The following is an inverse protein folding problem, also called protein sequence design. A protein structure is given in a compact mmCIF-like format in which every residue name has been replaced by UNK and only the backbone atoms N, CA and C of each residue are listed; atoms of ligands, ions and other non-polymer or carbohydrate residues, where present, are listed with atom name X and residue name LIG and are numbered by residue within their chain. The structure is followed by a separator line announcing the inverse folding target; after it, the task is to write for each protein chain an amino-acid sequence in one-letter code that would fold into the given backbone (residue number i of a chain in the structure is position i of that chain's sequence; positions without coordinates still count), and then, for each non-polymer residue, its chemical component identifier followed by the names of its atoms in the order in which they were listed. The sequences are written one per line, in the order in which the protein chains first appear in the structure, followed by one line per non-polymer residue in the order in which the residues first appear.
data_IF_324090156929
#
_entry.id   IF_324090156929
#
_cell.length_a   1.000
_cell.length_b   1.000
_cell.length_c   1.000
_cell.angle_alpha   90.00
_cell.angle_beta   90.00
_cell.angle_gamma   90.00
#
_symmetry.space_group_name_H-M   'P 1'
#
loop_
_entity.id
_entity.type
_entity.pdbx_description
1 polymer ?
#
# COMPACT_ATOMS: atom_id res chain seq x y z
N UNK A 1 37.75 -18.71 7.56
CA UNK A 1 36.49 -19.57 7.31
C UNK A 1 35.27 -18.85 7.10
N UNK A 2 34.59 -17.89 5.63
CA UNK A 2 33.57 -17.56 5.47
C UNK A 2 32.08 -18.24 6.26
N UNK A 3 31.85 -17.08 7.14
CA UNK A 3 30.51 -17.42 7.74
C UNK A 3 29.28 -18.05 6.65
N UNK A 4 28.82 -19.22 6.48
CA UNK A 4 28.08 -19.60 5.31
C UNK A 4 26.79 -18.75 6.31
N UNK A 5 26.52 -17.11 5.79
CA UNK A 5 24.78 -16.77 6.18
C UNK A 5 24.30 -18.02 5.77
N UNK A 6 23.31 -18.06 6.22
CA UNK A 6 21.40 -19.05 6.18
C UNK A 6 21.55 -17.62 5.08
N UNK A 7 20.24 -18.82 3.94
CA UNK A 7 19.60 -17.96 3.35
C UNK A 7 18.62 -16.86 3.45
N UNK A 8 18.32 -15.68 2.64
CA UNK A 8 17.35 -14.88 3.66
C UNK A 8 16.03 -15.34 3.17
N UNK A 9 14.91 -15.59 3.74
CA UNK A 9 13.70 -15.96 3.68
C UNK A 9 12.75 -14.99 3.08
N UNK A 10 12.96 -15.03 1.88
CA UNK A 10 12.00 -13.30 1.03
C UNK A 10 10.33 -13.90 0.81
N UNK A 11 9.44 -13.38 1.01
CA UNK A 11 8.04 -13.67 0.95
C UNK A 11 7.59 -12.61 0.13
N UNK A 12 6.94 -13.11 -1.32
CA UNK A 12 6.21 -12.52 -2.11
C UNK A 12 5.20 -12.79 -1.96
N UNK A 13 3.96 -11.51 -1.21
CA UNK A 13 3.02 -11.78 -0.88
C UNK A 13 2.13 -11.15 -1.99
N UNK A 14 1.45 -11.65 -3.18
CA UNK A 14 0.73 -11.05 -4.63
C UNK A 14 -0.02 -11.08 -5.22
N UNK A 15 -0.61 -10.95 -6.20
CA UNK A 15 -1.48 -11.64 -6.85
C UNK A 15 -1.14 -12.89 -7.80
N UNK A 16 -1.35 -14.27 -7.60
CA UNK A 16 -0.93 -15.40 -8.69
C UNK A 16 -1.04 -14.85 -10.05
N UNK A 17 -0.20 -13.83 -10.74
CA UNK A 17 -0.07 -13.62 -12.05
C UNK A 17 1.42 -13.71 -12.92
N UNK A 18 1.52 -13.24 -14.04
CA UNK A 18 2.49 -12.97 -14.99
C UNK A 18 3.24 -12.58 -14.21
N UNK A 19 3.07 -11.08 -13.58
CA UNK A 19 4.24 -10.29 -13.20
C UNK A 19 5.29 -11.04 -11.81
N UNK A 20 3.99 -11.72 -11.16
CA UNK A 20 4.61 -12.21 -9.85
C UNK A 20 5.93 -12.73 -9.97
N UNK A 21 5.31 -14.15 -11.28
CA UNK A 21 6.56 -14.59 -11.69
C UNK A 21 7.60 -14.28 -12.01
N UNK A 22 7.44 -13.16 -12.88
CA UNK A 22 8.56 -12.47 -13.73
C UNK A 22 9.54 -11.63 -12.23
N UNK A 23 8.50 -11.11 -11.56
CA UNK A 23 9.33 -10.49 -10.22
C UNK A 23 10.28 -11.23 -9.38
N UNK A 24 9.60 -12.74 -9.28
CA UNK A 24 10.35 -13.48 -8.42
C UNK A 24 12.04 -13.82 -9.38
N UNK A 25 11.95 -14.18 -10.78
CA UNK A 25 12.88 -14.81 -11.93
C UNK A 25 13.97 -13.32 -11.50
N UNK A 26 13.19 -12.02 -11.55
CA UNK A 26 14.09 -10.71 -11.48
C UNK A 26 14.99 -10.99 -10.19
N UNK A 27 14.33 -10.77 -8.86
CA UNK A 27 14.62 -11.42 -7.78
C UNK A 27 16.05 -12.72 -7.70
N UNK A 28 15.92 -13.59 -7.95
CA UNK A 28 16.59 -14.72 -8.15
C UNK A 28 18.00 -14.36 -8.96
N UNK A 29 17.81 -13.54 -10.27
CA UNK A 29 18.98 -13.02 -11.19
C UNK A 29 19.57 -11.97 -10.88
N UNK A 30 18.60 -10.96 -9.67
CA UNK A 30 19.40 -9.26 -9.59
C UNK A 30 19.92 -9.21 -8.18
N UNK A 31 20.05 -10.31 -7.45
CA UNK A 31 20.88 -10.46 -5.99
C UNK A 31 22.02 -11.11 -6.08
N UNK A 32 23.04 -10.41 -6.90
CA UNK A 32 24.02 -11.30 -7.27
C UNK A 32 24.96 -11.68 -5.78
N UNK A 33 25.14 -12.55 -5.24
CA UNK A 33 26.02 -12.69 -4.31
C UNK A 33 25.19 -12.54 -2.91
N UNK A 34 24.29 -13.09 -3.01
CA UNK A 34 23.42 -13.57 -1.80
C UNK A 34 22.70 -14.83 -1.98
N UNK A 35 22.48 -15.45 -0.86
CA UNK A 35 21.84 -16.63 -1.03
C UNK A 35 20.11 -15.96 -0.64
N UNK A 36 19.32 -16.22 -1.45
CA UNK A 36 17.68 -15.82 -1.01
C UNK A 36 17.13 -16.94 -1.04
N UNK A 37 15.84 -17.20 -0.29
CA UNK A 37 14.92 -18.54 -0.70
C UNK A 37 13.88 -17.72 -0.89
N UNK A 38 13.22 -17.35 -2.05
CA UNK A 38 12.44 -16.60 -2.91
C UNK A 38 10.52 -17.91 -2.11
N UNK A 39 9.61 -17.39 -1.61
CA UNK A 39 8.77 -18.11 -1.56
C UNK A 39 6.88 -17.20 -1.70
N UNK A 40 6.17 -17.96 -2.07
CA UNK A 40 5.17 -17.48 -2.69
C UNK A 40 3.71 -17.84 -1.56
N UNK A 41 3.37 -16.98 -1.07
CA UNK A 41 1.97 -17.14 -0.25
C UNK A 41 0.92 -16.44 -0.92
N UNK A 42 -0.17 -17.95 -0.57
CA UNK A 42 -1.25 -17.60 -1.47
C UNK A 42 -2.42 -17.18 -0.64
N UNK A 43 -2.43 -16.52 0.88
CA UNK A 43 -3.35 -15.82 1.56
C UNK A 43 -2.47 -15.11 2.88
N UNK A 44 -3.16 -14.48 3.18
CA UNK A 44 -3.00 -13.79 4.84
C UNK A 44 -3.22 -14.72 5.44
N UNK A 45 -3.44 -16.03 5.75
CA UNK A 45 -3.44 -16.88 7.05
C UNK A 45 -2.53 -17.59 6.81
N UNK A 46 -1.80 -17.78 5.57
CA UNK A 46 -0.30 -18.37 5.63
C UNK A 46 0.43 -17.23 5.90
N UNK A 47 0.48 -16.28 5.13
CA UNK A 47 1.25 -14.92 5.27
C UNK A 47 1.93 -14.72 6.90
N UNK A 48 0.43 -14.88 7.57
CA UNK A 48 0.73 -14.96 9.25
C UNK A 48 1.36 -16.02 9.98
N UNK A 49 0.53 -17.07 9.36
CA UNK A 49 1.73 -18.41 10.04
C UNK A 49 2.99 -18.43 10.03
N UNK A 50 3.45 -17.85 8.66
CA UNK A 50 5.06 -18.13 8.72
C UNK A 50 5.85 -16.64 9.01
N UNK A 51 5.24 -15.57 9.37
CA UNK A 51 5.94 -14.88 10.28
C UNK A 51 5.99 -15.26 11.72
N UNK A 52 4.80 -15.99 12.04
CA UNK A 52 4.56 -16.39 13.31
C UNK A 52 5.72 -17.59 13.74
N UNK A 53 6.17 -18.51 12.77
CA UNK A 53 7.00 -19.49 12.29
C UNK A 53 8.75 -18.81 12.63
N UNK A 54 8.54 -17.52 12.61
CA UNK A 54 10.20 -17.23 12.04
C UNK A 54 11.08 -17.47 10.51
N UNK A 55 9.53 -18.07 9.49
CA UNK A 55 10.19 -17.90 8.39
C UNK A 55 10.61 -16.93 7.15
N UNK A 56 10.48 -15.71 8.03
CA UNK A 56 10.34 -14.46 6.84
C UNK A 56 10.96 -13.53 7.54
N UNK A 57 12.06 -12.96 6.49
CA UNK A 57 13.35 -12.04 6.61
C UNK A 57 12.58 -10.58 6.00
N UNK A 58 12.14 -11.08 4.67
CA UNK A 58 11.62 -10.21 4.05
C UNK A 58 10.29 -10.13 3.30
N UNK A 59 9.08 -9.44 3.69
CA UNK A 59 7.84 -9.22 2.77
C UNK A 59 8.00 -8.54 1.71
N UNK A 60 7.60 -8.80 0.15
CA UNK A 60 7.12 -8.44 -0.30
C UNK A 60 5.67 -8.17 -1.00
N UNK A 61 4.87 -7.24 -0.85
CA UNK A 61 3.60 -7.04 -1.41
C UNK A 61 3.26 -5.92 -1.54
N UNK A 62 1.88 -6.21 -2.63
CA UNK A 62 1.10 -4.69 -3.30
C UNK A 62 0.44 -4.44 -2.69
N UNK A 63 0.32 -3.36 -2.92
CA UNK A 63 -0.58 -2.26 -2.13
C UNK A 63 -2.37 -2.39 -1.75
N UNK A 64 -2.84 -2.54 -3.45
CA UNK A 64 -4.39 -2.72 -3.41
C UNK A 64 -4.13 -4.33 -3.25
N UNK A 65 -3.85 -5.59 -3.54
CA UNK A 65 -3.55 -6.73 -2.81
C UNK A 65 -3.51 -6.98 -1.47
N UNK A 66 -3.03 -6.15 -0.91
CA UNK A 66 -3.22 -6.48 0.44
C UNK A 66 -4.31 -5.84 1.29
N UNK A 67 -4.67 -4.29 1.15
CA UNK A 67 -5.73 -3.52 1.34
C UNK A 67 -6.92 -3.94 0.29
N UNK A 68 -6.69 -4.21 -0.61
CA UNK A 68 -8.26 -4.80 -1.24
C UNK A 68 -8.24 -6.45 -0.88
N UNK A 69 -7.53 -6.71 -0.04
CA UNK A 69 -8.12 -8.25 0.76
C UNK A 69 -9.32 -8.02 1.72
N UNK A 70 -10.45 -8.80 1.31
CA UNK A 70 -11.59 -8.66 2.25
C UNK A 70 -11.87 -9.31 4.31
N UNK A 71 -10.56 -9.42 4.26
CA UNK A 71 -10.15 -9.86 5.53
C UNK A 71 -8.79 -8.93 5.68
N UNK A 72 -8.79 -8.42 4.94
CA UNK A 72 -7.39 -6.68 5.45
C UNK A 72 -8.29 -5.90 6.28
N UNK A 73 -9.05 -6.11 7.68
CA UNK A 73 -9.49 -5.25 8.70
C UNK A 73 -8.32 -4.20 9.50
N UNK A 74 -8.73 -3.45 10.11
CA UNK A 74 -8.20 -3.09 11.41
C UNK A 74 -7.53 -3.85 12.61
N UNK A 75 -8.09 -5.29 13.06
CA UNK A 75 -7.19 -6.09 13.64
C UNK A 75 -6.08 -6.77 12.61
N UNK A 76 -6.52 -7.23 11.55
CA UNK A 76 -5.37 -7.91 10.55
C UNK A 76 -4.35 -7.12 10.35
N UNK A 77 -4.91 -5.87 10.33
CA UNK A 77 -3.59 -4.77 10.48
C UNK A 77 -2.47 -4.62 11.43
N UNK A 78 -3.47 -4.20 12.96
CA UNK A 78 -3.05 -4.09 14.33
C UNK A 78 -2.14 -5.71 14.29
N UNK A 79 -2.61 -6.68 13.70
CA UNK A 79 -1.81 -8.48 14.23
C UNK A 79 -0.28 -8.06 13.12
N UNK A 80 -0.93 -8.07 11.68
CA UNK A 80 0.27 -7.47 11.06
C UNK A 80 1.58 -7.23 11.37
N UNK A 81 1.30 -5.77 12.17
CA UNK A 81 2.25 -4.92 12.48
C UNK A 81 3.14 -5.40 13.81
N UNK A 82 2.15 -6.31 14.69
CA UNK A 82 3.08 -6.61 15.79
C UNK A 82 3.53 -7.98 15.18
N UNK A 83 3.38 -8.74 14.58
CA UNK A 83 3.94 -9.95 14.14
C UNK A 83 5.29 -9.78 13.55
N UNK A 84 5.12 -8.78 12.24
CA UNK A 84 6.35 -7.88 12.03
C UNK A 84 7.50 -7.38 12.45
N UNK A 85 7.41 -7.27 13.81
CA UNK A 85 7.89 -6.14 14.40
C UNK A 85 8.24 -7.51 15.81
N UNK A 86 7.30 -8.45 16.12
CA UNK A 86 7.97 -9.16 16.93
C UNK A 86 9.23 -10.29 16.32
N UNK A 87 9.19 -10.74 15.14
CA UNK A 87 9.32 -11.25 14.24
C UNK A 87 10.71 -11.12 13.18
N UNK A 88 10.91 -9.44 13.24
CA UNK A 88 12.04 -8.78 12.74
C UNK A 88 11.69 -8.82 10.94
N UNK A 89 10.69 -8.83 10.52
CA UNK A 89 10.74 -8.70 9.52
C UNK A 89 10.93 -7.28 8.90
N UNK A 90 11.65 -7.29 7.63
CA UNK A 90 11.45 -6.11 6.68
C UNK A 90 10.54 -5.84 5.81
N UNK A 91 9.63 -4.95 5.49
CA UNK A 91 8.54 -5.01 4.40
C UNK A 91 8.66 -3.76 3.54
N UNK A 92 8.53 -4.42 2.51
CA UNK A 92 8.88 -3.38 0.87
C UNK A 92 7.09 -3.85 0.48
N UNK A 93 6.66 -2.75 0.03
CA UNK A 93 5.52 -2.39 -0.56
C UNK A 93 5.54 -1.90 -2.23
N UNK A 94 5.17 -2.74 -3.24
CA UNK A 94 4.63 -2.20 -4.62
C UNK A 94 3.47 -1.53 -4.61
N UNK A 95 4.20 -0.69 -5.76
CA UNK A 95 2.53 0.27 -5.82
C UNK A 95 2.05 0.42 -7.20
N UNK A 96 1.26 0.52 -7.70
CA UNK A 96 0.87 0.16 -8.86
C UNK A 96 0.38 2.00 -9.48
N UNK A 97 -0.27 2.16 -8.69
CA UNK A 97 -1.08 3.46 -8.76
C UNK A 97 -0.03 4.94 -8.07
N UNK A 98 -0.24 5.53 -8.64
CA UNK A 98 0.30 7.08 -8.21
C UNK A 98 -0.56 8.47 -7.86
N UNK A 99 -1.62 7.79 -7.72
CA UNK A 99 -2.71 8.48 -6.69
C UNK A 99 -2.22 9.45 -5.66
N UNK A 100 -1.90 10.56 -5.48
CA UNK A 100 -1.70 11.67 -4.65
C UNK A 100 -1.81 11.62 -3.01
N UNK A 101 -3.25 10.77 -3.08
CA UNK A 101 -3.67 10.50 -1.67
C UNK A 101 -3.20 9.15 -1.10
N UNK A 102 -3.03 8.12 -1.82
CA UNK A 102 -2.13 6.86 -1.57
C UNK A 102 -0.53 7.31 -1.00
N UNK A 103 -0.08 8.42 -1.44
CA UNK A 103 1.38 8.99 -0.72
C UNK A 103 1.38 9.36 0.50
N UNK A 104 0.22 9.67 0.82
CA UNK A 104 -0.01 10.15 2.46
C UNK A 104 0.03 9.08 2.96
N UNK A 105 -0.72 7.56 2.96
CA UNK A 105 -0.81 6.59 3.15
C UNK A 105 0.56 5.47 3.46
N UNK A 106 1.37 5.66 2.34
CA UNK A 106 2.26 5.19 2.18
C UNK A 106 3.19 5.33 3.08
N UNK A 107 3.31 6.60 3.45
CA UNK A 107 4.06 7.22 4.63
C UNK A 107 3.50 6.81 5.84
N UNK A 108 2.41 6.53 6.16
CA UNK A 108 1.86 6.19 7.55
C UNK A 108 1.82 5.18 7.65
N UNK A 109 1.78 4.16 6.41
CA UNK A 109 2.40 2.43 7.18
C UNK A 109 3.58 2.54 7.33
N UNK A 110 4.65 3.12 7.16
CA UNK A 110 5.95 2.72 8.06
C UNK A 110 6.36 1.85 7.50
N UNK A 111 6.15 1.16 6.20
CA UNK A 111 7.17 0.30 5.33
C UNK A 111 8.66 0.72 5.12
N UNK A 112 9.65 -0.13 5.35
CA UNK A 112 11.18 0.03 4.81
C UNK A 112 11.24 0.29 3.95
N UNK A 113 10.80 -0.11 2.41
CA UNK A 113 10.94 0.42 1.31
C UNK A 113 9.61 0.27 0.38
N UNK A 114 9.39 1.68 -0.18
CA UNK A 114 8.26 1.55 -1.21
C UNK A 114 8.20 1.77 -2.72
N UNK A 115 8.07 0.72 -3.80
CA UNK A 115 8.80 0.77 -5.23
C UNK A 115 7.51 1.13 -6.10
N UNK A 116 7.18 2.67 -6.58
CA UNK A 116 5.85 1.80 -8.19
C UNK A 116 6.53 1.16 -8.87
N UNK A 117 5.58 0.29 -9.74
CA UNK A 117 5.09 -0.84 -10.67
C UNK A 117 5.58 0.30 -11.60
N UNK A 118 5.63 1.12 -12.02
CA UNK A 118 5.84 1.92 -12.87
C UNK A 118 7.24 2.53 -13.31
N UNK A 119 8.31 2.06 -11.82
CA UNK A 119 9.38 2.15 -11.78
C UNK A 119 10.06 1.35 -12.90
N UNK A 120 11.61 1.66 -13.23
CA UNK A 120 12.23 0.51 -13.71
C UNK A 120 12.58 -0.27 -12.55
N UNK A 121 12.75 -1.67 -13.51
CA UNK A 121 13.04 -2.74 -12.12
C UNK A 121 14.53 -2.74 -11.09
N UNK A 122 14.91 -1.45 -11.64
CA UNK A 122 16.42 -1.46 -11.08
C UNK A 122 16.03 -0.68 -9.93
N UNK A 123 14.76 -0.37 -9.98
CA UNK A 123 14.87 0.65 -8.33
C UNK A 123 13.97 -0.60 -7.76
N UNK A 124 13.39 -1.36 -7.97
CA UNK A 124 13.18 -3.09 -7.36
C UNK A 124 14.33 -3.42 -6.75
N UNK A 125 15.29 -3.44 -7.51
CA UNK A 125 16.54 -3.79 -6.79
C UNK A 125 17.43 -3.60 -6.02
N UNK A 126 16.92 -1.94 -5.92
CA UNK A 126 18.25 -1.24 -5.36
C UNK A 126 16.69 -1.29 -3.79
N UNK A 127 15.47 -1.15 -4.11
CA UNK A 127 14.90 -1.60 -2.53
C UNK A 127 15.01 -2.32 -1.71
N UNK A 128 15.13 -3.40 -2.79
CA UNK A 128 15.35 -5.38 -1.91
C UNK A 128 17.00 -5.39 -1.29
N UNK A 129 17.90 -4.16 -2.16
CA UNK A 129 19.68 -4.58 -1.84
C UNK A 129 19.12 -3.04 -0.07
N UNK A 130 18.06 -2.02 -0.41
CA UNK A 130 18.55 -0.96 0.77
C UNK A 130 18.00 -2.44 1.73
N UNK A 131 16.83 -2.89 1.94
CA UNK A 131 15.92 -3.64 2.90
C UNK A 131 17.19 -4.41 3.62
N UNK A 132 18.02 -5.30 2.53
CA UNK A 132 18.61 -6.23 3.32
C UNK A 132 19.39 -5.55 4.14
N UNK A 133 20.49 -4.69 3.69
CA UNK A 133 21.21 -3.60 4.58
C UNK A 133 20.99 -2.85 5.23
N UNK A 134 19.98 -2.21 5.59
CA UNK A 134 19.60 -1.13 5.98
C UNK A 134 19.49 -1.42 7.77
N UNK A 135 20.36 -0.71 8.04
CA UNK A 135 20.19 -0.48 9.86
C UNK A 135 19.79 0.77 10.43
N UNK A 136 18.88 1.80 9.03
CA UNK A 136 18.70 3.02 9.18
C UNK A 136 17.37 2.99 9.71
N UNK A 137 16.97 4.59 9.98
CA UNK A 137 15.53 4.51 10.58
C UNK A 137 14.84 5.20 8.88
N UNK A 138 15.00 5.19 7.90
CA UNK A 138 14.73 6.04 6.90
C UNK A 138 14.13 4.84 5.80
N UNK A 139 12.56 5.50 5.41
CA UNK A 139 12.21 4.39 4.07
C UNK A 139 12.79 4.74 2.88
N UNK A 140 13.30 3.49 2.54
CA UNK A 140 13.99 3.47 1.12
C UNK A 140 12.05 4.26 -0.07
N UNK A 141 12.41 5.14 -0.60
CA UNK A 141 10.75 5.45 -1.78
C UNK A 141 11.68 5.80 -3.19
N UNK A 142 10.83 4.73 -4.13
CA UNK A 142 11.23 4.69 -5.87
C UNK A 142 11.33 6.32 -6.11
N UNK A 143 12.16 6.29 -7.37
CA UNK A 143 12.07 7.79 -7.92
C UNK A 143 10.69 8.32 -8.56
N UNK A 144 10.17 7.26 -8.68
CA UNK A 144 8.69 7.51 -9.31
C UNK A 144 7.34 8.28 -8.23
N UNK A 145 7.60 7.29 -7.27
CA UNK A 145 7.11 7.68 -6.02
C UNK A 145 7.52 8.73 -5.48
N UNK A 146 9.02 8.92 -5.38
CA UNK A 146 8.95 10.28 -5.02
C UNK A 146 8.73 11.60 -5.12
N UNK A 147 8.77 11.77 -6.85
CA UNK A 147 7.98 12.81 -7.80
C UNK A 147 6.72 12.85 -7.45
N UNK A 148 6.23 11.68 -7.20
CA UNK A 148 4.21 11.90 -6.96
C UNK A 148 4.29 12.49 -5.46
N UNK A 149 4.60 12.16 -4.56
CA UNK A 149 5.16 12.51 -3.39
C UNK A 149 5.23 14.39 -3.25
N UNK A 150 6.39 14.42 -4.10
CA UNK A 150 6.78 16.42 -3.96
C UNK A 150 4.94 16.88 -4.69
N UNK A 151 4.79 16.21 -5.70
CA UNK A 151 3.85 17.02 -6.50
C UNK A 151 2.52 17.09 -5.70
N UNK A 152 2.16 15.78 -5.07
CA UNK A 152 1.33 15.89 -4.00
C UNK A 152 1.37 16.79 -2.68
N UNK A 153 2.28 16.66 -2.46
CA UNK A 153 2.59 17.99 -0.87
C UNK A 153 2.13 19.17 -1.59
N UNK A 154 2.53 20.06 -3.12
CA UNK A 154 2.44 20.85 -3.75
C UNK A 154 0.87 21.17 -3.75
N UNK A 155 -0.29 20.34 -3.75
CA UNK A 155 -1.35 20.36 -4.15
C UNK A 155 -2.34 19.80 -2.47
N UNK A 156 -1.75 19.76 -1.29
CA UNK A 156 -2.37 19.53 0.14
C UNK A 156 -3.60 19.97 0.06
N UNK A 157 -4.79 20.30 -0.63
CA UNK A 157 -6.14 20.07 -0.13
C UNK A 157 -6.71 19.52 0.58
N UNK A 158 -7.10 20.02 1.79
CA UNK A 158 -7.50 19.27 2.82
C UNK A 158 -9.17 19.23 2.61
N UNK A 159 -10.00 18.54 2.81
CA UNK A 159 -11.10 18.13 2.83
C UNK A 159 -11.86 19.37 3.51
N UNK A 160 -12.66 20.15 3.30
CA UNK A 160 -13.94 20.90 4.06
C UNK A 160 -14.79 19.69 4.51
N UNK A 161 -15.35 20.00 5.69
CA UNK A 161 -16.03 19.12 6.61
C UNK A 161 -17.15 18.90 5.73
N UNK A 162 -17.72 20.02 4.88
CA UNK A 162 -18.76 19.55 4.22
C UNK A 162 -18.44 18.45 2.72
N UNK A 163 -17.48 18.85 1.98
CA UNK A 163 -16.60 17.71 1.39
C UNK A 163 -16.89 16.51 1.97
N UNK A 164 -16.05 16.51 2.90
CA UNK A 164 -16.10 15.20 4.17
C UNK A 164 -17.33 14.65 3.75
N UNK A 165 -18.35 15.03 4.60
CA UNK A 165 -19.51 14.54 4.96
C UNK A 165 -20.62 13.75 3.56
N UNK A 166 -20.24 14.82 2.67
CA UNK A 166 -20.89 13.78 1.61
C UNK A 166 -19.98 12.76 0.77
N UNK A 167 -18.72 12.71 0.62
CA UNK A 167 -17.66 11.73 0.57
C UNK A 167 -17.97 10.66 1.38
N UNK A 168 -18.12 10.55 2.92
CA UNK A 168 -18.66 9.20 4.29
C UNK A 168 -19.76 9.06 3.38
N UNK A 169 -20.74 9.54 3.20
CA UNK A 169 -22.47 9.28 2.69
C UNK A 169 -22.31 8.44 1.56
N UNK A 170 -21.89 9.03 0.58
CA UNK A 170 -21.30 7.98 -0.92
C UNK A 170 -20.60 6.89 -0.43
N UNK A 171 -20.01 6.45 0.30
CA UNK A 171 -18.85 5.14 0.67
C UNK A 171 -20.06 4.63 1.13
N UNK A 172 -20.82 5.15 2.20
CA UNK A 172 -22.33 4.57 2.89
C UNK A 172 -23.12 3.82 2.32
N UNK A 173 -23.01 4.02 0.81
CA UNK A 173 -23.88 3.66 -0.62
C UNK A 173 -25.33 4.82 -0.83
N UNK A 174 -24.95 5.90 0.09
CA UNK A 174 -26.22 6.94 0.03
C UNK A 174 -25.74 7.79 -1.88
N UNK A 175 -26.96 7.34 -2.45
CA UNK A 175 -26.75 8.41 -3.68
C UNK A 175 -26.57 9.65 -3.57
N UNK A 176 -26.49 10.87 -4.24
CA UNK A 176 -26.12 12.02 -4.06
C UNK A 176 -27.94 13.10 -3.79
N UNK A 177 -28.90 12.37 -4.87
CA UNK A 177 -29.94 12.47 -4.06
C UNK A 177 -30.42 12.28 -2.63
N UNK A 178 -30.57 10.92 -2.06
CA UNK A 178 -30.70 11.02 -0.55
C UNK A 178 -29.73 11.58 0.01
N UNK A 179 -28.36 11.90 -0.20
CA UNK A 179 -27.80 13.02 1.02
C UNK A 179 -27.94 14.73 0.77
N UNK A 180 -29.19 15.24 -0.42
CA UNK A 180 -29.25 16.34 -0.84
C UNK A 180 -30.78 16.29 0.16
N UNK A 181 -31.66 14.98 0.20
CA UNK A 181 -32.89 15.28 0.81
C UNK A 181 -32.43 15.40 2.14
N UNK A 182 -31.45 14.22 2.78
CA UNK A 182 -30.78 13.91 4.83
C UNK A 182 -30.69 15.56 5.02
N UNK A 183 -29.52 16.34 4.02
CA UNK A 183 -28.87 17.21 4.53
C UNK A 183 -29.57 18.86 4.39
N UNK A 184 -30.87 18.29 3.73
CA UNK A 184 -31.57 19.64 3.27
C UNK A 184 -30.86 21.02 2.32
N UNK A 185 -29.86 20.23 1.48
CA UNK A 185 -29.32 20.92 0.70
C UNK A 185 -29.77 20.64 -1.09
N UNK A 186 -29.51 21.55 -1.61
CA UNK A 186 -29.95 21.73 -3.37
C UNK A 186 -29.04 20.25 -3.61
N UNK A 187 -29.31 19.38 -4.69
CA UNK A 187 -28.78 18.27 -5.49
C UNK A 187 -27.40 19.13 -6.16
N UNK A 188 -27.38 20.27 -7.05
CA UNK A 188 -26.47 20.56 -7.31
C UNK A 188 -24.96 20.95 -6.56
N UNK A 189 -25.57 21.63 -5.45
CA UNK A 189 -24.53 21.60 -4.28
C UNK A 189 -23.94 20.51 -3.81
N UNK A 190 -24.42 19.35 -3.60
CA UNK A 190 -23.72 18.00 -3.14
C UNK A 190 -23.32 17.45 -4.22
N UNK A 191 -23.34 17.33 -5.89
CA UNK A 191 -23.09 17.14 -6.42
C UNK A 191 -21.72 18.12 -6.55
N UNK A 192 -21.75 19.51 -6.51
CA UNK A 192 -20.40 20.38 -6.63
C UNK A 192 -19.24 19.83 -5.53
N UNK A 193 -20.05 19.58 -4.27
CA UNK A 193 -19.04 19.10 -2.74
C UNK A 193 -18.13 17.78 -3.31
N UNK A 194 -19.25 16.76 -3.57
CA UNK A 194 -18.17 15.69 -4.22
C UNK A 194 -17.49 15.46 -5.44
N UNK A 195 -17.99 16.70 -6.37
CA UNK A 195 -16.79 16.74 -6.98
C UNK A 195 -15.25 17.61 -6.81
N UNK A 196 -15.75 18.33 -5.65
CA UNK A 196 -14.51 19.28 -5.31
C UNK A 196 -14.01 18.50 -4.67
N UNK A 197 -14.23 17.54 -3.96
CA UNK A 197 -13.81 16.59 -2.69
C UNK A 197 -13.14 15.42 -3.60
N UNK A 198 -13.82 15.10 -5.06
CA UNK A 198 -12.70 14.14 -5.84
C UNK A 198 -11.25 15.07 -6.12
N UNK A 199 -11.70 15.92 -6.80
CA UNK A 199 -10.57 16.62 -7.17
C UNK A 199 -9.59 16.85 -6.25
N UNK A 200 -9.94 17.10 -4.65
CA UNK A 200 -9.15 17.22 -3.88
C UNK A 200 -8.14 16.17 -3.75
N UNK A 201 -8.91 15.08 -3.64
CA UNK A 201 -8.61 13.85 -3.24
C UNK A 201 -7.68 12.98 -4.50
N UNK A 202 -8.22 13.61 -5.64
CA UNK A 202 -7.66 13.24 -6.57
C UNK A 202 -8.19 12.22 -7.66
N UNK A 203 -9.62 11.93 -7.30
CA UNK A 203 -9.92 10.50 -7.18
C UNK A 203 -10.95 10.74 -8.73
N UNK A 204 -10.98 9.73 -9.47
CA UNK A 204 -11.96 9.71 -10.63
C UNK A 204 -13.20 9.24 -10.92
N UNK A 205 -13.47 8.36 -9.96
CA UNK A 205 -14.86 7.51 -10.15
C UNK A 205 -15.04 7.62 -8.46
N UNK A 206 -16.37 7.28 -8.37
CA UNK A 206 -17.14 6.55 -7.07
C UNK A 206 -16.10 5.17 -6.53
N UNK A 207 -15.98 4.47 -7.30
CA UNK A 207 -15.14 3.26 -6.84
C UNK A 207 -13.84 3.69 -6.27
N UNK A 208 -12.82 4.37 -6.68
CA UNK A 208 -12.29 4.98 -6.42
C UNK A 208 -11.86 5.99 -4.93
N UNK A 209 -13.53 6.51 -5.10
CA UNK A 209 -13.73 7.19 -3.55
C UNK A 209 -14.22 6.26 -2.47
N UNK A 210 -14.69 5.47 -3.27
CA UNK A 210 -14.81 4.07 -1.97
C UNK A 210 -14.08 3.56 -1.78
N UNK A 211 -13.16 3.22 -2.34
CA UNK A 211 -11.65 2.81 -1.67
C UNK A 211 -10.85 3.57 -0.65
N UNK A 212 -10.55 4.84 -1.24
CA UNK A 212 -9.58 5.65 -0.30
C UNK A 212 -10.29 5.55 0.83
N UNK A 213 -11.75 5.47 1.28
CA UNK A 213 -12.47 5.61 2.84
C UNK A 213 -12.21 4.50 3.33
N UNK A 214 -12.20 3.79 2.55
CA UNK A 214 -11.86 2.34 3.20
C UNK A 214 -10.51 1.89 3.72
N UNK A 215 -9.51 2.10 2.69
CA UNK A 215 -7.89 2.12 2.92
C UNK A 215 -7.43 3.33 4.35
N UNK A 216 -8.33 4.03 4.07
CA UNK A 216 -7.94 5.34 5.04
C UNK A 216 -8.63 5.12 6.46
N UNK A 217 -9.29 3.79 6.38
CA UNK A 217 -9.66 3.23 7.88
C UNK A 217 -11.09 4.39 8.45
N UNK A 218 -11.14 4.79 7.33
CA UNK A 218 -12.36 6.62 7.53
C UNK A 218 -13.56 5.80 8.13
N UNK A 219 -14.01 4.60 7.43
CA UNK A 219 -15.46 3.47 8.18
C UNK A 219 -14.83 2.76 8.64
N UNK A 220 -15.75 2.62 9.99
CA UNK A 220 -15.78 1.79 11.00
C UNK A 220 -17.09 1.02 10.76
#
# INVERSE_FOLDING_TARGET
MEDIKRPQNVIVFYEENIFQKILCQYIEKGIKGRQIALSLVPSLDTLFERISQGLVDVLLTEFHYLYGNKAWDHAANKKFKQLCLEHHVRRGLLVADNNPWLMRRIVEMEFEAAVSMNDDISELNKAIDYILRAKEATPFVSSHLRASLSAARKRADTLSSREWEVVYLVAQGYSISEIAARKSRALSTVATQKHNAMKKLNVSNNSELIKYIHTAGMLK
#
